data_IF_382622248799
#
_entry.id   IF_382622248799
#
_cell.length_a   1.000
_cell.length_b   1.000
_cell.length_c   1.000
_cell.angle_alpha   90.00
_cell.angle_beta   90.00
_cell.angle_gamma   90.00
#
_symmetry.space_group_name_H-M   'P 1'
#
loop_
_entity.id
_entity.type
_entity.pdbx_description
1 polymer ?
#
# COMPACT_ATOMS: atom_id res chain seq x y z
N UNK A 1 -9.70 32.05 -1.91
CA UNK A 1 -9.57 30.28 -2.26
C UNK A 1 -10.36 29.95 -0.53
N UNK A 2 -10.02 30.70 0.52
CA UNK A 2 -11.00 30.05 1.77
C UNK A 2 -12.15 30.26 1.89
N UNK A 3 -12.37 31.28 1.11
CA UNK A 3 -14.38 31.96 1.20
C UNK A 3 -15.04 30.93 0.23
N UNK A 4 -14.03 30.18 -1.13
CA UNK A 4 -15.15 29.32 -1.65
C UNK A 4 -15.87 28.36 -1.00
N UNK A 5 -14.91 27.67 -0.08
CA UNK A 5 -15.38 26.29 0.56
C UNK A 5 -16.31 26.44 1.75
N UNK A 6 -16.48 27.11 2.42
CA UNK A 6 -17.43 27.62 3.13
C UNK A 6 -18.89 27.39 2.87
N UNK A 7 -19.02 27.59 2.05
CA UNK A 7 -20.25 27.66 1.13
C UNK A 7 -21.02 26.41 1.17
N UNK A 8 -20.57 25.21 1.25
CA UNK A 8 -20.68 23.64 0.64
C UNK A 8 -20.82 23.05 1.35
N UNK A 9 -20.81 23.23 2.55
CA UNK A 9 -21.14 22.21 3.51
C UNK A 9 -20.38 21.44 3.85
N UNK A 10 -19.64 21.07 3.14
CA UNK A 10 -18.75 19.88 3.28
C UNK A 10 -17.17 19.88 4.14
N UNK A 11 -17.21 19.30 5.15
CA UNK A 11 -15.79 19.46 5.91
C UNK A 11 -15.00 18.61 5.03
N UNK A 12 -13.36 19.25 4.61
CA UNK A 12 -12.38 19.12 4.19
C UNK A 12 -11.56 18.87 4.90
N UNK A 13 -11.21 18.19 6.28
CA UNK A 13 -10.33 17.82 7.02
C UNK A 13 -8.68 18.14 6.55
N UNK A 14 -8.13 19.42 6.98
CA UNK A 14 -7.07 20.08 6.51
C UNK A 14 -5.86 19.25 8.12
N UNK A 15 -4.97 18.46 7.47
CA UNK A 15 -4.56 17.86 8.57
C UNK A 15 -2.97 18.52 7.81
N UNK A 16 -2.45 18.88 9.74
CA UNK A 16 -1.09 19.59 9.46
C UNK A 16 -0.28 18.62 9.55
N UNK A 17 -0.44 17.30 9.74
CA UNK A 17 0.35 16.26 9.93
C UNK A 17 0.70 15.31 8.31
N UNK A 18 1.92 15.48 8.04
CA UNK A 18 2.12 14.64 6.76
C UNK A 18 1.99 13.15 6.66
N UNK A 19 1.90 12.36 8.44
CA UNK A 19 1.23 11.04 8.34
C UNK A 19 -0.07 10.82 8.71
N UNK A 20 -0.97 11.58 8.07
CA UNK A 20 -2.63 10.81 8.27
C UNK A 20 -3.03 10.80 7.16
N UNK A 21 -3.65 9.36 7.32
CA UNK A 21 -4.85 9.09 5.69
C UNK A 21 -5.37 9.33 5.77
N UNK A 22 -5.60 10.50 4.23
CA UNK A 22 -7.14 11.36 4.30
C UNK A 22 -8.14 10.25 3.46
N UNK A 23 -8.70 10.10 4.35
CA UNK A 23 -9.89 9.16 3.26
C UNK A 23 -11.21 9.72 3.49
N UNK A 24 -12.39 10.04 2.89
CA UNK A 24 -13.79 10.78 3.59
C UNK A 24 -13.81 12.14 2.42
N UNK A 25 -12.80 12.17 2.07
CA UNK A 25 -13.08 13.38 0.70
C UNK A 25 -13.67 12.43 -0.68
N UNK A 26 -14.59 13.12 -1.42
CA UNK A 26 -15.22 12.45 -2.68
C UNK A 26 -14.17 12.58 -3.81
N UNK A 27 -13.53 13.51 -3.30
CA UNK A 27 -12.34 13.45 -4.90
C UNK A 27 -10.97 12.89 -4.89
N UNK A 28 -10.96 11.65 -3.84
CA UNK A 28 -10.09 11.32 -3.60
C UNK A 28 -10.15 10.10 -4.24
N UNK A 29 -9.81 9.36 -4.66
CA UNK A 29 -10.03 7.58 -5.45
C UNK A 29 -9.59 6.52 -4.61
N UNK A 30 -10.14 5.66 -4.55
CA UNK A 30 -9.84 4.09 -3.77
C UNK A 30 -8.42 3.94 -3.89
N UNK A 31 -7.79 4.32 -5.34
CA UNK A 31 -6.40 3.50 -5.94
C UNK A 31 -5.64 4.09 -5.47
N UNK A 32 -5.51 5.86 -5.18
CA UNK A 32 -4.54 7.00 -4.56
C UNK A 32 -4.52 6.97 -3.06
N UNK A 33 -5.78 6.29 -2.15
CA UNK A 33 -5.39 5.54 -0.54
C UNK A 33 -4.63 4.14 -0.50
N UNK A 34 -4.75 3.48 -1.44
CA UNK A 34 -3.47 2.29 -1.63
C UNK A 34 -2.75 2.28 -1.60
N UNK A 35 -1.88 3.74 -2.92
CA UNK A 35 -0.69 3.86 -2.42
C UNK A 35 -0.33 4.96 -1.72
N UNK A 36 -0.75 5.23 -0.74
CA UNK A 36 -0.85 5.91 0.26
C UNK A 36 -0.41 4.95 1.65
N UNK A 37 -1.68 4.27 1.52
CA UNK A 37 -1.12 3.53 2.60
C UNK A 37 -0.15 2.60 2.12
N UNK A 38 -0.05 1.89 1.18
CA UNK A 38 1.26 0.78 0.80
C UNK A 38 2.57 1.74 1.24
N UNK A 39 2.60 2.85 0.92
CA UNK A 39 3.76 3.76 0.91
C UNK A 39 4.52 3.46 2.59
N UNK A 40 3.15 3.99 2.98
CA UNK A 40 3.12 4.08 4.47
C UNK A 40 3.97 3.19 5.67
N UNK A 41 2.86 1.77 4.99
CA UNK A 41 3.48 0.85 5.30
C UNK A 41 5.34 -0.44 5.34
N UNK A 42 5.35 0.61 4.18
CA UNK A 42 6.86 0.02 3.36
C UNK A 42 7.99 0.92 4.14
N UNK A 43 7.40 1.95 4.96
CA UNK A 43 8.15 3.14 6.22
C UNK A 43 7.95 2.81 7.24
N UNK A 44 7.57 1.86 7.95
CA UNK A 44 7.04 1.56 9.00
C UNK A 44 6.41 2.75 9.71
N UNK A 45 6.21 3.54 8.95
CA UNK A 45 4.98 4.52 9.57
C UNK A 45 3.55 4.54 10.51
N UNK A 46 3.24 5.34 11.61
CA UNK A 46 2.51 5.34 12.29
C UNK A 46 0.82 5.55 11.56
N UNK A 47 0.10 4.21 11.63
CA UNK A 47 -1.27 4.56 10.54
C UNK A 47 -2.00 5.07 10.65
N UNK A 48 -2.01 6.78 10.75
CA UNK A 48 -3.25 7.25 11.63
C UNK A 48 -4.15 7.87 10.74
N UNK A 49 -5.34 7.59 11.00
CA UNK A 49 -6.12 8.42 10.28
C UNK A 49 -7.17 9.11 10.82
N UNK A 50 -7.21 10.47 10.18
CA UNK A 50 -8.49 11.77 10.34
C UNK A 50 -8.94 11.62 9.22
N UNK A 51 -10.20 11.21 9.62
CA UNK A 51 -11.09 11.06 8.95
C UNK A 51 -12.57 11.23 10.07
N UNK A 52 -13.60 10.95 8.98
CA UNK A 52 -15.03 10.78 10.06
C UNK A 52 -15.63 9.29 9.51
N UNK A 53 -15.23 8.96 10.74
CA UNK A 53 -15.57 7.45 10.77
C UNK A 53 -17.01 7.40 10.54
N UNK A 54 -17.99 7.90 10.50
CA UNK A 54 -19.06 7.52 10.34
C UNK A 54 -19.80 7.86 9.39
N UNK A 55 -19.25 8.40 8.22
CA UNK A 55 -19.49 8.77 6.75
C UNK A 55 -18.75 8.14 5.73
N UNK A 56 -18.27 7.16 6.26
CA UNK A 56 -17.07 6.15 5.27
C UNK A 56 -17.47 5.22 4.34
N UNK A 57 -17.07 5.64 2.96
CA UNK A 57 -17.57 5.06 2.05
C UNK A 57 -16.92 3.62 1.66
N UNK A 58 -17.88 2.45 1.93
CA UNK A 58 -17.50 0.91 1.82
C UNK A 58 -16.39 0.80 1.51
N UNK A 59 -15.87 0.96 0.53
CA UNK A 59 -14.76 0.72 -0.25
C UNK A 59 -13.38 1.19 0.06
N UNK A 60 -13.47 2.24 0.91
CA UNK A 60 -12.50 2.79 1.57
C UNK A 60 -12.09 1.88 2.91
N UNK A 61 -13.43 1.89 3.49
CA UNK A 61 -12.91 0.96 4.67
C UNK A 61 -12.61 -0.79 4.70
N UNK A 62 -12.92 -1.22 3.98
CA UNK A 62 -12.11 -2.30 3.44
C UNK A 62 -10.77 -1.91 2.97
N UNK A 63 -9.95 -0.91 2.25
CA UNK A 63 -8.68 -0.78 2.35
C UNK A 63 -7.92 -0.46 3.86
N UNK A 64 -8.57 0.26 4.43
CA UNK A 64 -7.92 0.71 5.85
C UNK A 64 -8.17 -0.57 6.99
N UNK A 65 -8.70 -1.80 6.77
CA UNK A 65 -8.81 -2.77 7.33
C UNK A 65 -8.34 -4.08 6.91
N UNK A 66 -7.44 -3.30 5.89
CA UNK A 66 -6.50 -4.82 4.86
C UNK A 66 -5.66 -5.44 6.12
N UNK A 67 -5.74 -6.57 6.93
CA UNK A 67 -5.06 -7.34 7.75
C UNK A 67 -3.69 -7.81 6.72
N UNK A 68 -3.42 -8.27 5.69
CA UNK A 68 -2.27 -8.27 5.27
C UNK A 68 -1.13 -6.87 4.80
N UNK A 69 -1.81 -5.83 4.71
CA UNK A 69 -1.27 -4.31 5.04
C UNK A 69 -0.84 -3.96 5.92
N UNK A 70 -1.43 -4.03 7.15
CA UNK A 70 -1.28 -3.66 8.46
C UNK A 70 -0.27 -4.84 8.83
N UNK A 71 0.06 -5.98 8.41
CA UNK A 71 0.94 -6.89 9.15
C UNK A 71 1.95 -6.54 8.53
N UNK A 72 2.40 -6.02 7.44
CA UNK A 72 3.87 -5.87 6.98
C UNK A 72 3.90 -4.73 7.87
N UNK A 73 3.09 -3.43 7.65
CA UNK A 73 3.32 -1.96 8.38
C UNK A 73 4.00 -2.66 10.00
N UNK A 74 3.39 -3.61 10.92
CA UNK A 74 3.23 -4.14 11.82
C UNK A 74 4.25 -5.31 12.31
N UNK A 75 5.33 -5.30 11.12
CA UNK A 75 6.10 -6.42 11.32
C UNK A 75 7.22 -5.90 12.34
N UNK A 76 7.56 -6.91 13.09
CA UNK A 76 8.33 -6.82 14.59
C UNK A 76 9.65 -6.34 14.12
N UNK A 77 10.61 -6.86 12.95
CA UNK A 77 11.33 -6.35 12.68
C UNK A 77 12.08 -4.76 12.72
N UNK A 78 11.22 -4.24 12.32
CA UNK A 78 10.60 -2.51 11.71
C UNK A 78 11.83 -1.85 10.95
N UNK A 79 12.19 -3.34 9.80
CA UNK A 79 12.86 -2.84 8.60
C UNK A 79 12.35 -1.75 7.70
N UNK A 80 12.51 -0.73 7.88
CA UNK A 80 12.24 0.76 6.74
C UNK A 80 12.91 -0.04 5.26
N UNK A 81 11.74 -0.19 4.64
CA UNK A 81 12.21 -0.33 3.14
C UNK A 81 12.51 0.45 2.11
N UNK A 82 13.72 0.23 1.33
CA UNK A 82 13.90 1.34 0.23
C UNK A 82 13.94 0.94 -0.70
N UNK A 83 13.57 2.11 -1.94
CA UNK A 83 13.56 1.92 -3.25
C UNK A 83 14.84 0.96 -4.18
N UNK A 84 14.12 -0.16 -4.70
CA UNK A 84 15.26 -1.19 -5.16
C UNK A 84 15.16 -0.80 -6.96
N UNK A 85 13.55 -0.41 -7.16
CA UNK A 85 13.92 -0.55 -8.56
C UNK A 85 13.10 -0.02 -9.49
N UNK A 86 12.80 0.77 -10.13
CA UNK A 86 11.35 1.60 -11.09
C UNK A 86 11.13 0.62 -12.12
N UNK A 87 11.36 -0.77 -12.32
CA UNK A 87 10.30 -1.48 -13.15
C UNK A 87 9.69 -2.27 -13.09
N UNK A 88 8.42 -1.99 -13.65
CA UNK A 88 7.70 -3.07 -13.94
C UNK A 88 7.57 -4.52 -14.09
N UNK A 89 9.15 -5.06 -14.36
CA UNK A 89 9.73 -6.23 -14.56
C UNK A 89 11.02 -6.43 -13.57
N UNK A 90 11.12 -7.43 -12.92
CA UNK A 90 12.39 -7.66 -11.99
C UNK A 90 12.36 -9.10 -12.17
N UNK A 91 14.11 -9.61 -11.89
CA UNK A 91 14.45 -10.83 -11.52
C UNK A 91 14.50 -10.40 -9.61
N UNK A 92 14.07 -12.04 -9.43
CA UNK A 92 14.14 -11.59 -7.73
C UNK A 92 15.62 -11.55 -7.36
N UNK A 93 16.34 -12.42 -8.24
CA UNK A 93 17.96 -12.52 -7.79
C UNK A 93 18.67 -11.19 -7.84
N UNK A 94 17.97 -9.85 -8.68
CA UNK A 94 18.31 -8.81 -8.61
C UNK A 94 17.85 -7.65 -7.20
N UNK A 95 17.24 -8.52 -6.64
CA UNK A 95 16.50 -7.48 -5.08
C UNK A 95 17.01 -8.47 -4.25
N UNK A 96 18.16 -8.98 -4.56
CA UNK A 96 18.71 -10.22 -3.26
C UNK A 96 18.01 -10.85 -2.90
N UNK A 97 17.12 -11.91 -3.41
CA UNK A 97 16.33 -12.62 -3.13
C UNK A 97 16.85 -14.22 -3.44
N UNK A 98 17.66 -14.81 -3.27
CA UNK A 98 18.48 -15.75 -3.68
C UNK A 98 18.30 -17.31 -3.19
N UNK A 99 16.96 -17.27 -2.40
CA UNK A 99 16.63 -18.71 -1.83
C UNK A 99 16.72 -19.84 -3.28
N UNK A 100 17.37 -20.59 -2.99
CA UNK A 100 17.41 -21.74 -4.22
C UNK A 100 15.88 -22.67 -4.46
N UNK A 101 14.80 -22.52 -2.83
CA UNK A 101 14.19 -23.32 -3.03
C UNK A 101 12.85 -22.52 -3.67
N UNK A 102 13.20 -21.18 -3.81
CA UNK A 102 11.76 -20.00 -4.28
C UNK A 102 11.32 -19.21 -2.98
N UNK A 103 10.80 -18.42 -3.72
CA UNK A 103 9.40 -17.73 -2.88
C UNK A 103 8.34 -17.57 -3.10
N UNK A 104 6.96 -18.00 -2.15
CA UNK A 104 6.03 -17.94 -2.49
C UNK A 104 5.64 -16.35 -2.47
N UNK A 105 5.00 -15.72 -3.57
CA UNK A 105 4.22 -14.31 -3.90
C UNK A 105 2.90 -14.02 -3.78
N UNK A 106 2.82 -13.27 -2.54
CA UNK A 106 1.45 -12.77 -2.27
C UNK A 106 0.89 -11.81 -3.05
N UNK A 107 0.19 -11.30 -3.83
CA UNK A 107 -0.50 -9.90 -3.86
C UNK A 107 -1.50 -9.92 -2.26
N UNK A 108 -0.57 -8.41 -1.84
CA UNK A 108 -1.34 -7.93 -0.57
C UNK A 108 -2.63 -7.41 -0.52
N UNK A 109 -2.65 -7.02 -1.52
CA UNK A 109 -4.51 -6.33 -2.08
C UNK A 109 -5.28 -6.72 -2.29
N UNK A 110 -4.89 -8.24 -3.03
CA UNK A 110 -5.93 -8.97 -3.53
C UNK A 110 -5.65 -9.79 -2.53
N UNK A 111 -4.88 -10.19 -1.69
CA UNK A 111 -5.04 -11.35 -0.47
C UNK A 111 -5.10 -12.80 -0.98
N UNK A 112 -4.21 -12.68 -2.41
CA UNK A 112 -3.99 -13.90 -2.91
C UNK A 112 -2.50 -14.24 -3.43
N UNK A 113 -2.14 -15.39 -3.26
CA UNK A 113 -1.18 -16.03 -3.70
C UNK A 113 -0.90 -16.05 -5.53
N UNK A 114 -0.04 -15.18 -6.54
CA UNK A 114 -0.08 -15.15 -7.34
C UNK A 114 0.89 -16.34 -8.12
N UNK A 115 1.66 -16.74 -7.33
CA UNK A 115 2.30 -18.23 -7.22
C UNK A 115 4.22 -18.29 -6.94
N UNK A 116 4.82 -19.41 -7.40
CA UNK A 116 5.98 -19.60 -6.73
C UNK A 116 6.73 -19.23 -7.87
N UNK A 117 8.03 -18.25 -7.75
CA UNK A 117 8.83 -17.74 -8.04
C UNK A 117 10.18 -18.39 -7.78
N UNK A 118 11.40 -18.47 -8.73
CA UNK A 118 12.93 -18.74 -7.93
C UNK A 118 13.52 -17.85 -8.32
N UNK A 119 14.91 -17.70 -7.94
CA UNK A 119 15.64 -16.69 -7.88
C UNK A 119 16.15 -16.08 -9.24
N UNK A 120 15.68 -16.87 -10.27
CA UNK A 120 16.07 -16.83 -11.41
C UNK A 120 14.61 -16.34 -12.48
N UNK A 121 13.95 -16.34 -11.84
CA UNK A 121 12.36 -15.90 -12.48
C UNK A 121 11.68 -14.20 -12.88
N UNK A 122 11.46 -14.28 -13.65
CA UNK A 122 11.06 -12.98 -13.98
C UNK A 122 9.47 -12.80 -13.81
N UNK A 123 9.75 -11.71 -12.37
CA UNK A 123 8.56 -10.82 -12.48
C UNK A 123 7.80 -10.02 -13.01
N UNK A 124 6.62 -9.81 -13.32
CA UNK A 124 6.26 -8.55 -14.21
C UNK A 124 4.68 -8.33 -14.01
N UNK A 125 4.94 -7.40 -13.52
CA UNK A 125 3.19 -6.46 -12.95
C UNK A 125 2.87 -5.43 -13.66
N UNK A 126 1.50 -5.41 -14.34
CA UNK A 126 0.67 -4.36 -14.90
C UNK A 126 0.38 -3.61 -13.59
N UNK A 127 0.98 -2.17 -13.42
CA UNK A 127 0.38 -0.84 -12.90
C UNK A 127 -0.39 -0.11 -12.90
N UNK A 128 -1.38 0.52 -12.50
CA UNK A 128 -2.34 1.51 -13.00
C UNK A 128 -1.65 2.74 -12.51
N UNK A 129 -1.62 3.83 -13.80
CA UNK A 129 -0.89 5.24 -13.34
C UNK A 129 -1.08 5.76 -11.76
N UNK A 130 -2.51 5.76 -11.23
CA UNK A 130 -2.63 5.81 -10.32
C UNK A 130 -2.73 4.88 -8.89
N UNK A 131 -2.36 3.71 -9.50
CA UNK A 131 -2.76 2.57 -8.08
C UNK A 131 -0.95 1.95 -7.84
N UNK A 132 -1.10 0.87 -7.60
CA UNK A 132 -0.04 0.36 -6.57
C UNK A 132 -0.32 -0.90 -6.20
N UNK A 133 1.04 -1.81 -6.92
CA UNK A 133 1.24 -3.00 -6.67
C UNK A 133 2.28 -3.36 -5.69
N UNK A 134 0.80 -4.25 -4.08
CA UNK A 134 1.70 -4.21 -3.27
C UNK A 134 1.79 -5.68 -3.16
N UNK A 135 3.14 -6.08 -3.27
CA UNK A 135 3.61 -7.83 -3.27
C UNK A 135 4.55 -7.88 -1.69
N UNK A 136 4.23 -9.60 -1.55
CA UNK A 136 4.54 -10.10 -0.30
C UNK A 136 5.76 -11.37 -0.57
N UNK A 137 6.87 -11.82 -1.06
CA UNK A 137 7.61 -12.53 -0.87
C UNK A 137 8.03 -13.42 0.16
N UNK A 138 7.42 -14.54 0.19
CA UNK A 138 8.21 -15.38 1.81
C UNK A 138 8.79 -16.76 1.23
N UNK A 139 10.01 -16.77 1.54
CA UNK A 139 11.32 -18.25 0.98
C UNK A 139 10.60 -19.07 1.51
N UNK A 140 10.54 -20.47 0.62
CA UNK A 140 10.50 -21.44 1.22
C UNK A 140 11.26 -22.06 1.57
N UNK A 141 10.98 -23.08 2.42
CA UNK A 141 11.59 -24.14 3.01
C UNK A 141 12.33 -25.20 2.49
#
# INVERSE_FOLDING_TARGET
MRDALAKTGRSIVYSTEWNTIVVGNSEITVDIVKVQMSIWSIWSAPLIMSNDLCDLAPGHKEILLNKYVIAVDQDPLGNMGSLVNQTTSFVFSNLGLTNPSGYNVMDLWAGKIVGTFRPSDTYTATVNPTGVHFIKAVALQ
#
